data_IF_722077871849
#
_entry.id   IF_722077871849
#
_cell.length_a   1.000
_cell.length_b   1.000
_cell.length_c   1.000
_cell.angle_alpha   90.00
_cell.angle_beta   90.00
_cell.angle_gamma   90.00
#
_symmetry.space_group_name_H-M   'P 1'
#
loop_
_entity.id
_entity.type
_entity.pdbx_description
1 polymer ?
#
# COMPACT_ATOMS: atom_id res chain seq x y z
N UNK A 1 10.25 1.73 -10.37
CA UNK A 1 10.46 2.41 -8.91
C UNK A 1 11.39 3.27 -8.97
N UNK A 2 12.08 4.75 -8.60
CA UNK A 2 13.01 5.25 -8.76
C UNK A 2 13.68 5.61 -7.34
N UNK A 3 15.09 6.04 -7.20
CA UNK A 3 15.68 5.96 -5.68
C UNK A 3 15.00 6.54 -5.00
N UNK A 4 14.28 8.02 -5.49
CA UNK A 4 13.26 8.98 -4.08
C UNK A 4 12.65 8.07 -3.55
N UNK A 5 11.77 7.43 -4.19
CA UNK A 5 10.84 6.01 -3.96
C UNK A 5 11.45 5.25 -2.84
N UNK A 6 12.15 4.40 -3.21
CA UNK A 6 12.85 3.98 -2.37
C UNK A 6 13.38 4.24 -1.28
N UNK A 7 14.08 5.17 -0.98
CA UNK A 7 14.39 6.06 0.49
C UNK A 7 13.44 6.44 1.08
N UNK A 8 12.30 6.86 0.53
CA UNK A 8 11.06 7.41 0.92
C UNK A 8 10.20 5.81 1.81
N UNK A 9 10.35 4.82 0.89
CA UNK A 9 10.15 3.88 1.41
C UNK A 9 10.76 3.08 2.85
N UNK A 10 11.97 3.45 2.84
CA UNK A 10 12.81 3.20 4.28
C UNK A 10 12.42 3.96 5.41
N UNK A 11 12.22 5.04 5.14
CA UNK A 11 11.83 6.15 5.82
C UNK A 11 10.47 5.56 6.67
N UNK A 12 9.66 5.26 5.99
CA UNK A 12 7.93 4.76 6.46
C UNK A 12 8.28 3.44 6.94
N UNK A 13 9.26 2.79 6.54
CA UNK A 13 9.04 1.30 7.31
C UNK A 13 9.77 1.90 8.76
N UNK A 14 10.14 2.60 8.97
CA UNK A 14 10.75 3.06 10.21
C UNK A 14 9.46 4.23 11.15
N UNK A 15 8.12 4.12 10.47
CA UNK A 15 6.96 5.41 10.78
C UNK A 15 6.16 4.48 12.00
N UNK A 16 6.55 4.98 12.87
CA UNK A 16 5.65 4.82 13.91
C UNK A 16 3.98 4.71 13.91
N UNK A 17 4.00 6.30 12.73
CA UNK A 17 2.34 6.59 12.76
C UNK A 17 1.37 5.48 12.04
N UNK A 18 1.80 4.50 10.94
CA UNK A 18 1.57 3.91 10.15
C UNK A 18 0.36 2.96 11.29
N UNK A 19 -0.89 2.66 10.41
CA UNK A 19 -1.48 1.71 10.77
C UNK A 19 -0.87 0.51 10.90
N UNK A 20 -1.13 -0.64 11.76
CA UNK A 20 -0.73 -2.17 11.52
C UNK A 20 -1.12 -2.85 12.68
N UNK A 21 -0.99 -4.53 11.74
CA UNK A 21 -2.58 -5.41 11.64
C UNK A 21 -1.39 -6.28 11.33
N UNK A 22 -1.83 -7.81 12.68
CA UNK A 22 -1.18 -9.06 12.54
C UNK A 22 -2.54 -9.59 12.05
N UNK A 23 -2.07 -9.98 10.50
CA UNK A 23 -2.80 -10.76 9.67
C UNK A 23 -2.18 -12.45 9.54
N UNK A 24 -2.56 -13.44 10.01
CA UNK A 24 -2.89 -14.83 10.02
C UNK A 24 -2.22 -15.51 8.71
N UNK A 25 -2.38 -14.90 7.84
CA UNK A 25 -1.61 -15.74 6.15
C UNK A 25 -0.83 -14.35 5.75
N UNK A 26 -0.39 -13.17 5.72
CA UNK A 26 0.08 -12.26 5.42
C UNK A 26 1.37 -11.54 6.22
N UNK A 27 1.18 -12.09 7.46
CA UNK A 27 1.72 -11.06 8.64
C UNK A 27 1.44 -9.78 9.11
N UNK A 28 2.82 -9.10 9.34
CA UNK A 28 2.74 -7.84 9.47
C UNK A 28 2.12 -7.07 8.03
N UNK A 29 0.83 -6.19 8.25
CA UNK A 29 0.15 -5.43 7.21
C UNK A 29 0.43 -3.87 7.89
N UNK A 30 0.86 -3.15 7.23
CA UNK A 30 1.41 -1.38 7.22
C UNK A 30 0.80 -0.95 5.95
N UNK A 31 -0.03 0.07 6.56
CA UNK A 31 -0.64 1.02 6.01
C UNK A 31 -0.75 2.73 6.25
N UNK A 32 -0.34 3.55 5.23
CA UNK A 32 -0.07 5.30 5.55
C UNK A 32 -0.59 5.66 4.30
N UNK A 33 -1.63 6.73 4.50
CA UNK A 33 -1.28 7.60 3.32
C UNK A 33 -0.77 8.98 3.18
N UNK A 34 -0.16 8.87 2.22
CA UNK A 34 0.61 9.82 1.94
C UNK A 34 0.47 10.90 1.30
N UNK A 35 1.44 12.25 0.34
CA UNK A 35 1.42 12.71 -0.73
C UNK A 35 0.00 13.75 -0.56
N UNK A 36 -0.77 14.02 0.40
CA UNK A 36 -1.95 15.01 1.17
C UNK A 36 -3.06 14.17 0.34
N UNK A 37 -2.76 12.37 0.60
CA UNK A 37 -4.12 11.79 -0.27
C UNK A 37 -4.35 11.22 -1.21
N UNK A 38 -2.88 11.39 -2.14
CA UNK A 38 -3.35 10.90 -3.56
C UNK A 38 -1.91 9.70 -3.76
N UNK A 39 -1.63 8.98 -2.44
CA UNK A 39 -0.85 8.40 -2.26
C UNK A 39 -0.88 7.20 -1.00
N UNK A 40 -0.85 5.96 -1.49
CA UNK A 40 -0.62 5.14 0.19
C UNK A 40 0.79 4.60 0.12
N UNK A 41 0.96 4.20 1.02
CA UNK A 41 2.38 3.14 1.63
C UNK A 41 1.37 1.72 1.88
N UNK A 42 2.23 1.02 1.59
CA UNK A 42 1.43 -0.33 1.26
C UNK A 42 2.85 -1.54 2.10
N UNK A 43 2.64 -1.86 3.13
CA UNK A 43 3.89 -2.93 3.56
C UNK A 43 2.49 -4.40 4.10
N UNK A 44 3.93 -5.57 3.51
CA UNK A 44 3.04 -6.97 3.86
C UNK A 44 4.82 -7.99 4.14
N UNK A 45 4.83 -8.31 4.80
CA UNK A 45 5.93 -9.83 4.59
C UNK A 45 7.32 -8.83 4.63
N UNK A 46 7.32 -7.87 5.51
CA UNK A 46 8.73 -6.86 5.00
C UNK A 46 8.70 -6.25 3.50
N UNK A 47 7.73 -6.65 2.57
CA UNK A 47 8.13 -5.79 1.48
C UNK A 47 7.07 -4.89 1.74
N UNK A 48 7.30 -3.71 0.59
CA UNK A 48 6.65 -2.12 0.77
C UNK A 48 6.60 -1.56 -0.82
N UNK A 49 5.82 -1.08 -1.23
CA UNK A 49 5.28 -0.26 -2.25
C UNK A 49 4.57 0.88 -2.07
N UNK A 50 4.58 1.81 -2.53
CA UNK A 50 3.58 2.82 -3.29
C UNK A 50 2.65 3.45 -4.10
N UNK A 51 1.48 3.16 -3.85
CA UNK A 51 0.77 3.35 -4.98
C UNK A 51 -0.68 4.54 -4.82
N UNK A 52 -1.44 4.59 -6.23
CA UNK A 52 -1.82 6.00 -6.15
C UNK A 52 -3.04 5.51 -5.89
N UNK A 53 -3.76 6.50 -4.94
CA UNK A 53 -4.97 6.70 -4.06
C UNK A 53 -6.16 7.70 -4.54
N UNK A 54 -6.95 7.87 -4.58
CA UNK A 54 -7.49 9.82 -4.02
C UNK A 54 -8.47 8.88 -2.76
N UNK A 55 -7.80 9.75 -1.73
CA UNK A 55 -8.41 9.31 -0.22
C UNK A 55 -9.59 9.98 -0.33
N UNK A 56 -10.03 11.51 -0.97
CA UNK A 56 -10.47 12.08 -0.90
C UNK A 56 -12.11 11.74 -1.67
N UNK A 57 -12.02 10.83 -2.68
CA UNK A 57 -12.89 10.05 -3.57
C UNK A 57 -13.00 8.72 -2.98
N UNK A 58 -12.05 8.56 -2.25
CA UNK A 58 -12.25 5.99 -1.85
C UNK A 58 -11.63 5.94 -3.32
N UNK A 59 -10.49 6.37 -4.06
CA UNK A 59 -10.60 5.37 -4.80
C UNK A 59 -9.15 4.83 -4.93
N UNK A 60 -8.88 3.84 -5.81
CA UNK A 60 -7.84 3.45 -5.36
C UNK A 60 -7.32 2.53 -7.39
N UNK A 61 -6.18 2.99 -7.55
CA UNK A 61 -5.84 2.82 -8.59
C UNK A 61 -4.83 1.46 -9.20
N UNK A 62 -5.63 0.49 -9.28
CA UNK A 62 -4.83 -1.14 -9.62
C UNK A 62 -3.84 -1.09 -10.67
N UNK A 63 -3.45 -0.21 -11.35
CA UNK A 63 -2.23 -0.10 -12.21
C UNK A 63 -1.32 0.63 -12.02
N UNK A 64 -1.38 1.29 -10.56
CA UNK A 64 -0.11 2.15 -10.23
C UNK A 64 0.61 0.72 -9.21
N UNK A 65 0.28 -0.51 -8.93
CA UNK A 65 0.83 -1.70 -8.42
C UNK A 65 1.76 -1.92 -9.59
N UNK A 66 3.11 -1.54 -9.42
CA UNK A 66 4.22 -1.96 -10.38
C UNK A 66 4.81 -3.10 -10.21
N UNK A 67 5.72 -2.29 -8.73
CA UNK A 67 7.24 -3.45 -8.31
C UNK A 67 7.13 -3.09 -6.56
N UNK A 68 7.54 -4.41 -5.72
CA UNK A 68 8.12 -3.60 -4.78
C UNK A 68 8.92 -3.29 -4.80
N UNK A 69 9.46 -3.01 -3.42
CA UNK A 69 10.69 -1.70 -2.72
C UNK A 69 12.28 -2.96 -3.24
N UNK A 70 12.47 -4.34 -3.30
CA UNK A 70 13.14 -5.27 -3.65
C UNK A 70 13.25 -4.94 -5.48
N UNK A 71 12.58 -4.33 -5.92
CA UNK A 71 12.75 -4.09 -7.54
C UNK A 71 11.71 -5.64 -8.05
N UNK A 72 11.52 -6.39 -7.41
CA UNK A 72 10.02 -7.48 -7.92
C UNK A 72 8.81 -7.06 -8.47
N UNK A 73 8.54 -7.07 -9.69
CA UNK A 73 7.45 -6.68 -10.35
C UNK A 73 6.16 -7.91 -9.72
N UNK A 74 4.96 -6.77 -9.67
CA UNK A 74 3.58 -7.96 -9.68
C UNK A 74 3.00 -8.07 -10.79
N UNK A 75 2.99 -9.25 -10.51
CA UNK A 75 2.28 -9.90 -11.74
C UNK A 75 0.45 -9.65 -11.81
N UNK A 76 -0.11 -10.36 -12.49
CA UNK A 76 -1.80 -10.04 -12.75
C UNK A 76 -2.28 -10.68 -11.15
N UNK A 77 -1.65 -11.84 -10.73
CA UNK A 77 -2.01 -12.41 -9.75
C UNK A 77 -1.68 -11.80 -8.33
N UNK A 78 -0.87 -11.20 -8.50
CA UNK A 78 -0.14 -10.79 -7.37
C UNK A 78 -1.03 -9.11 -6.95
N UNK A 79 -1.43 -8.31 -8.21
CA UNK A 79 -1.84 -7.37 -8.26
C UNK A 79 -3.00 -7.34 -7.78
N UNK A 80 -4.19 -8.63 -8.34
CA UNK A 80 -5.19 -8.40 -7.79
C UNK A 80 -4.80 -8.76 -6.18
N UNK A 81 -4.35 -9.90 -5.74
CA UNK A 81 -4.17 -10.38 -4.28
C UNK A 81 -3.80 -8.89 -3.47
N UNK A 82 -3.53 -8.04 -3.72
CA UNK A 82 -2.12 -6.84 -3.04
C UNK A 82 -3.50 -5.90 -2.91
N UNK A 83 -4.17 -5.86 -4.25
CA UNK A 83 -5.68 -5.03 -4.55
C UNK A 83 -6.34 -4.78 -3.36
N UNK A 84 -6.89 -6.32 -3.21
CA UNK A 84 -7.77 -6.88 -2.08
C UNK A 84 -7.34 -6.60 -0.52
N UNK A 85 -5.76 -6.89 -0.22
CA UNK A 85 -5.25 -6.94 0.94
C UNK A 85 -5.40 -5.11 1.12
N UNK A 86 -5.09 -4.16 0.49
CA UNK A 86 -5.28 -2.68 0.09
C UNK A 86 -6.66 -2.36 0.36
N UNK A 87 -7.66 -2.96 -0.28
CA UNK A 87 -9.21 -2.42 -0.22
C UNK A 87 -9.34 -2.84 1.07
N UNK A 88 -9.33 -4.02 1.74
CA UNK A 88 -9.50 -4.47 3.37
C UNK A 88 -8.90 -3.88 4.55
N UNK A 89 -7.90 -3.59 4.24
CA UNK A 89 -6.77 -2.52 5.18
C UNK A 89 -7.37 -1.42 5.36
N UNK A 90 -7.42 -0.95 4.14
CA UNK A 90 -7.85 0.49 4.16
C UNK A 90 -9.23 0.84 4.70
N UNK A 91 -9.90 -0.18 4.41
CA UNK A 91 -11.61 -0.05 5.29
C UNK A 91 -11.09 -0.11 6.53
N UNK A 92 -10.78 -0.61 7.34
CA UNK A 92 -10.73 -1.15 8.69
C UNK A 92 -9.37 0.32 9.35
N UNK A 93 -8.48 0.96 8.42
CA UNK A 93 -7.85 2.21 9.41
C UNK A 93 -8.42 3.42 9.39
N UNK A 94 -9.22 3.95 7.96
CA UNK A 94 -9.77 4.74 7.50
C UNK A 94 -11.25 4.68 7.41
N UNK A 95 -12.09 3.81 7.85
CA UNK A 95 -13.56 3.64 7.80
C UNK A 95 -14.48 4.00 7.03
N UNK A 96 -13.73 3.86 5.37
CA UNK A 96 -14.29 4.31 3.99
C UNK A 96 -13.57 3.08 3.05
N UNK A 97 -14.54 3.05 2.23
CA UNK A 97 -14.05 1.91 1.18
C UNK A 97 -13.82 1.81 -0.09
N UNK A 98 -13.01 1.30 -0.43
CA UNK A 98 -12.13 1.86 -1.56
C UNK A 98 -13.02 1.50 -2.89
N UNK A 99 -13.10 2.02 -4.37
CA UNK A 99 -13.53 1.99 -5.37
C UNK A 99 -12.35 1.65 -6.36
N UNK A 100 -11.83 0.21 -6.62
CA UNK A 100 -11.13 -0.02 -7.75
C UNK A 100 -10.94 0.01 -8.47
N UNK A 101 -10.16 0.94 -9.40
CA UNK A 101 -10.13 1.22 -10.66
C UNK A 101 -8.94 1.16 -11.77
#
# INVERSE_FOLDING_TARGET
>A
MNKEDLDYIKELKLNGSCYAFDDRLVGIVRLLIIYKGEGLFFQENGRALICEISARNAIFNKGSLKEWDDGTSLDAQDKERVAALIAKYYTLAYKDELTLV
#
